data_IF_643237649776
#
_entry.id   IF_643237649776
#
_cell.length_a   1.000
_cell.length_b   1.000
_cell.length_c   1.000
_cell.angle_alpha   90.00
_cell.angle_beta   90.00
_cell.angle_gamma   90.00
#
_symmetry.space_group_name_H-M   'P 1'
#
loop_
_entity.id
_entity.type
_entity.pdbx_description
1 polymer ?
#
# COMPACT_ATOMS: atom_id res chain seq x y z
N UNK A 1 -22.28 8.77 4.82
CA UNK A 1 -21.64 9.20 3.71
C UNK A 1 -22.76 9.03 2.58
N UNK A 2 -22.93 9.66 1.49
CA UNK A 2 -23.56 9.36 0.43
C UNK A 2 -23.51 9.74 -0.75
N UNK A 3 -22.70 8.51 -0.99
CA UNK A 3 -22.10 8.46 -2.53
C UNK A 3 -22.88 8.41 -3.59
N UNK A 4 -22.73 9.32 -4.83
CA UNK A 4 -23.12 9.32 -5.90
C UNK A 4 -23.14 8.38 -6.96
N UNK A 5 -23.68 7.01 -6.39
CA UNK A 5 -23.47 5.78 -7.72
C UNK A 5 -25.06 6.04 -8.93
N UNK A 6 -24.96 6.47 -9.79
CA UNK A 6 -25.74 6.68 -10.85
C UNK A 6 -25.27 5.07 -11.48
N UNK A 7 -26.07 4.46 -11.41
CA UNK A 7 -26.46 2.86 -11.89
C UNK A 7 -26.83 3.32 -13.65
N UNK A 8 -26.31 2.69 -14.96
CA UNK A 8 -26.75 3.08 -15.90
C UNK A 8 -26.76 1.46 -16.68
N UNK A 9 -28.10 1.10 -16.91
CA UNK A 9 -28.06 -0.36 -17.94
C UNK A 9 -27.88 -0.15 -19.55
N UNK A 10 -26.92 -0.95 -19.87
CA UNK A 10 -26.10 -1.34 -21.13
C UNK A 10 -27.16 -2.16 -21.89
N UNK A 11 -27.90 -2.49 -22.87
CA UNK A 11 -28.24 -2.58 -23.43
C UNK A 11 -27.50 -3.74 -24.77
N UNK A 12 -26.37 -2.78 -24.72
CA UNK A 12 -25.62 -3.47 -26.00
C UNK A 12 -24.47 -4.27 -25.18
N UNK A 13 -24.41 -5.47 -25.93
CA UNK A 13 -23.67 -6.90 -25.59
C UNK A 13 -21.89 -6.46 -26.31
N UNK A 14 -21.64 -5.46 -27.06
CA UNK A 14 -20.69 -5.39 -27.81
C UNK A 14 -19.68 -4.08 -26.96
N UNK A 15 -21.27 -3.09 -26.48
CA UNK A 15 -20.57 -1.81 -25.92
C UNK A 15 -20.17 -2.33 -24.10
N UNK A 16 -20.78 -3.52 -23.54
CA UNK A 16 -20.58 -3.94 -22.37
C UNK A 16 -19.30 -4.79 -22.33
N UNK A 17 -19.15 -4.70 -23.54
CA UNK A 17 -17.72 -5.84 -23.30
C UNK A 17 -16.67 -4.76 -23.58
N UNK A 18 -16.86 -3.98 -24.19
CA UNK A 18 -15.84 -2.69 -24.62
C UNK A 18 -15.68 -2.35 -23.00
N UNK A 19 -16.38 -1.84 -22.69
CA UNK A 19 -16.64 -0.80 -21.25
C UNK A 19 -16.06 -1.95 -19.97
N UNK A 20 -16.47 -3.26 -19.92
CA UNK A 20 -15.86 -4.15 -19.24
C UNK A 20 -14.14 -4.41 -19.58
N UNK A 21 -13.49 -4.30 -20.42
CA UNK A 21 -12.33 -4.70 -20.52
C UNK A 21 -11.94 -3.02 -20.27
N UNK A 22 -12.68 -2.41 -20.69
CA UNK A 22 -11.74 -0.68 -20.24
C UNK A 22 -11.48 -0.83 -18.85
N UNK A 23 -12.64 -0.82 -18.15
CA UNK A 23 -12.89 -0.57 -16.38
C UNK A 23 -11.48 -1.77 -16.06
N UNK A 24 -11.77 -2.98 -16.45
CA UNK A 24 -10.44 -4.27 -16.06
C UNK A 24 -9.16 -3.51 -16.43
N UNK A 25 -9.04 -3.38 -17.37
CA UNK A 25 -7.69 -2.15 -17.69
C UNK A 25 -7.05 -1.22 -16.57
N UNK A 26 -8.19 -0.81 -16.94
CA UNK A 26 -7.86 0.41 -15.66
C UNK A 26 -7.54 0.43 -13.94
N UNK A 27 -8.84 -0.68 -13.78
CA UNK A 27 -8.43 -1.69 -12.79
C UNK A 27 -7.14 -2.24 -12.02
N UNK A 28 -6.80 -2.97 -13.19
CA UNK A 28 -5.52 -3.64 -13.05
C UNK A 28 -4.65 -3.01 -13.68
N UNK A 29 -4.63 -1.77 -14.40
CA UNK A 29 -3.30 -1.05 -13.99
C UNK A 29 -2.25 -0.66 -13.06
N UNK A 30 -1.38 -1.32 -12.54
CA UNK A 30 -0.52 -1.60 -11.53
C UNK A 30 -0.39 0.02 -11.36
N UNK A 31 -0.80 0.83 -10.40
CA UNK A 31 -0.60 1.93 -9.94
C UNK A 31 0.79 2.17 -9.32
N UNK A 32 1.24 1.05 -8.94
CA UNK A 32 2.64 0.89 -8.12
C UNK A 32 3.46 0.47 -8.92
N UNK A 33 4.53 1.65 -9.42
CA UNK A 33 6.02 1.04 -10.16
C UNK A 33 6.97 -0.08 -9.38
N UNK A 34 6.95 -1.23 -10.13
CA UNK A 34 7.67 -2.66 -8.82
C UNK A 34 8.48 -2.00 -8.10
N UNK A 35 9.45 -1.01 -8.73
CA UNK A 35 10.89 -0.66 -7.88
C UNK A 35 10.63 -0.05 -6.44
N UNK A 36 9.06 0.58 -6.37
CA UNK A 36 8.90 0.89 -4.87
C UNK A 36 8.53 0.24 -4.50
N UNK A 37 7.66 -1.37 -4.03
CA UNK A 37 7.05 -2.34 -3.75
C UNK A 37 8.58 -2.85 -3.38
N UNK A 38 9.44 -3.44 -4.10
CA UNK A 38 10.55 -3.62 -3.72
C UNK A 38 11.83 -3.24 -2.71
N UNK A 39 11.04 -1.58 -3.15
CA UNK A 39 12.21 -1.32 -1.44
C UNK A 39 11.53 -1.02 -0.49
N UNK A 40 10.23 -0.82 -0.12
CA UNK A 40 9.94 -1.11 0.91
C UNK A 40 9.38 -2.80 1.12
N UNK A 41 9.61 -3.64 0.56
CA UNK A 41 9.77 -4.88 1.03
C UNK A 41 11.19 -5.11 1.94
N UNK A 42 12.39 -4.82 1.19
CA UNK A 42 13.49 -4.05 1.73
C UNK A 42 13.97 -4.11 2.68
N UNK A 43 12.79 -2.63 3.16
CA UNK A 43 12.99 -2.18 4.47
C UNK A 43 12.32 -2.84 5.38
N UNK A 44 10.90 -3.61 5.31
CA UNK A 44 10.56 -4.44 5.72
C UNK A 44 11.73 -5.65 6.31
N UNK A 45 11.92 -5.99 5.66
CA UNK A 45 13.39 -7.62 5.77
C UNK A 45 14.02 -6.89 6.57
N UNK A 46 14.76 -6.17 6.45
CA UNK A 46 15.63 -5.27 7.21
C UNK A 46 15.24 -4.84 8.82
N UNK A 47 14.28 -4.69 8.82
CA UNK A 47 13.52 -4.00 10.45
C UNK A 47 13.43 -5.22 10.98
N UNK A 48 12.64 -6.69 10.35
CA UNK A 48 12.24 -7.53 11.02
C UNK A 48 13.88 -8.57 11.55
N UNK A 49 15.05 -8.25 10.45
CA UNK A 49 16.13 -8.67 11.11
C UNK A 49 16.56 -8.01 12.22
N UNK A 50 16.05 -6.29 12.68
CA UNK A 50 17.10 -5.74 13.90
C UNK A 50 15.97 -6.21 14.79
N UNK A 51 14.52 -6.65 14.80
CA UNK A 51 13.90 -7.05 15.89
C UNK A 51 13.40 -8.26 16.28
N UNK A 52 15.04 -9.13 15.90
CA UNK A 52 14.67 -10.58 16.07
C UNK A 52 15.86 -11.38 16.25
N UNK A 53 17.20 -9.97 16.43
CA UNK A 53 18.92 -10.31 16.14
C UNK A 53 19.19 -10.41 18.03
N UNK A 54 19.08 -11.68 18.42
CA UNK A 54 19.02 -12.26 19.80
C UNK A 54 18.08 -13.09 20.30
N UNK A 55 16.76 -13.07 19.85
CA UNK A 55 15.22 -13.41 20.25
C UNK A 55 15.48 -14.46 19.81
N UNK A 56 15.30 -15.74 21.03
CA UNK A 56 14.78 -17.31 21.14
C UNK A 56 13.22 -17.30 20.48
N UNK A 57 13.05 -16.46 19.63
CA UNK A 57 11.49 -17.05 18.72
C UNK A 57 11.67 -17.82 17.94
N UNK A 58 10.45 -18.75 17.69
CA UNK A 58 10.02 -19.83 16.71
C UNK A 58 10.33 -19.28 15.58
N UNK A 59 10.88 -19.93 14.53
CA UNK A 59 10.89 -19.84 13.42
C UNK A 59 9.41 -19.20 12.74
N UNK A 60 8.55 -20.03 12.84
CA UNK A 60 7.15 -19.94 12.53
C UNK A 60 6.88 -18.32 12.44
N UNK A 61 7.18 -17.77 14.16
CA UNK A 61 6.27 -16.53 14.85
C UNK A 61 7.08 -15.36 13.88
N UNK A 62 8.72 -15.67 12.96
CA UNK A 62 9.68 -14.64 12.75
C UNK A 62 9.21 -14.60 10.79
N UNK A 63 8.77 -15.78 10.53
CA UNK A 63 8.12 -15.77 9.15
C UNK A 63 6.69 -14.67 8.64
N UNK A 64 5.80 -15.71 9.94
CA UNK A 64 4.97 -14.59 9.73
C UNK A 64 4.48 -13.22 10.08
N UNK A 65 5.82 -12.65 11.04
CA UNK A 65 5.87 -11.54 11.43
C UNK A 65 6.45 -10.55 10.37
N UNK A 66 7.50 -10.78 9.34
CA UNK A 66 7.93 -10.59 8.19
C UNK A 66 7.25 -10.46 7.06
N UNK A 67 6.32 -11.63 7.19
CA UNK A 67 5.17 -11.19 6.06
C UNK A 67 3.95 -10.09 6.32
N UNK A 68 3.22 -10.34 7.82
CA UNK A 68 2.53 -9.32 7.85
C UNK A 68 3.56 -7.84 7.43
N UNK A 69 4.51 -7.45 7.84
CA UNK A 69 5.25 -6.38 7.87
C UNK A 69 5.19 -5.97 6.35
N UNK A 70 5.66 -7.15 5.46
CA UNK A 70 5.51 -7.32 4.13
C UNK A 70 4.56 -6.43 3.59
N UNK A 71 3.57 -7.08 4.29
CA UNK A 71 1.97 -6.63 3.43
C UNK A 71 1.81 -5.61 3.69
N UNK A 72 1.60 -5.20 5.28
CA UNK A 72 1.61 -3.90 5.16
C UNK A 72 2.71 -2.62 5.01
N UNK A 73 3.22 -3.23 4.40
CA UNK A 73 4.32 -2.22 3.86
C UNK A 73 3.98 -1.49 2.63
N UNK A 74 3.65 -2.92 1.61
CA UNK A 74 2.80 -2.44 -0.12
C UNK A 74 1.83 -2.31 0.61
N UNK A 75 0.90 -2.15 1.27
CA UNK A 75 -0.72 -1.76 1.28
C UNK A 75 -0.40 -0.27 1.75
N UNK A 76 0.28 0.06 2.86
CA UNK A 76 0.61 1.54 3.24
C UNK A 76 0.82 2.45 1.93
N UNK A 77 1.45 1.97 1.02
CA UNK A 77 2.34 2.88 -0.16
C UNK A 77 1.48 2.99 -1.58
N UNK A 78 0.37 1.66 -1.09
CA UNK A 78 -0.66 1.82 -2.07
C UNK A 78 -2.23 2.69 -1.38
N UNK A 79 -2.65 2.55 -0.27
CA UNK A 79 -3.04 3.86 0.08
C UNK A 79 -3.05 5.36 0.09
N UNK A 80 -1.75 5.56 0.18
CA UNK A 80 -1.35 6.95 -0.04
C UNK A 80 -2.48 7.93 -1.04
N UNK A 81 -3.33 8.51 -0.21
CA UNK A 81 -4.19 9.48 -0.90
C UNK A 81 -3.47 9.97 -1.75
N UNK A 82 -4.31 10.83 -2.49
CA UNK A 82 -4.01 11.97 -3.14
C UNK A 82 -4.23 13.74 -2.04
N UNK A 83 -4.78 13.36 -1.70
CA UNK A 83 -4.85 14.52 -0.65
C UNK A 83 -3.55 14.54 0.56
N UNK A 84 -2.87 13.27 0.78
CA UNK A 84 -2.12 13.42 1.91
C UNK A 84 -0.09 13.88 0.73
N UNK A 85 -0.58 13.47 -0.03
CA UNK A 85 0.82 13.88 -1.72
C UNK A 85 0.71 15.74 -1.86
N UNK A 86 -0.80 16.18 -1.61
CA UNK A 86 -0.62 17.57 -1.82
C UNK A 86 -0.44 18.13 -0.93
N UNK A 87 -1.05 17.53 0.19
CA UNK A 87 -0.69 18.38 1.08
C UNK A 87 1.14 18.37 1.77
N UNK A 88 1.24 17.41 1.43
CA UNK A 88 3.19 17.28 1.26
C UNK A 88 3.68 18.63 0.46
N UNK A 89 2.85 18.51 -0.82
CA UNK A 89 3.42 19.45 -2.06
C UNK A 89 3.22 21.19 -1.47
N UNK A 90 2.18 21.20 -1.21
CA UNK A 90 1.42 22.56 -0.65
C UNK A 90 2.01 23.06 0.81
N UNK A 91 3.31 22.27 1.14
CA UNK A 91 3.70 22.76 2.39
C UNK A 91 2.65 22.64 3.75
N UNK A 92 1.88 22.69 3.70
CA UNK A 92 1.04 23.05 4.61
C UNK A 92 1.33 21.77 5.66
N UNK A 93 1.99 21.34 6.56
CA UNK A 93 2.41 20.65 8.06
C UNK A 93 2.37 19.51 8.40
N UNK A 94 1.20 18.63 7.16
CA UNK A 94 1.11 17.15 7.44
C UNK A 94 1.89 16.39 7.38
N UNK A 95 3.07 16.02 7.73
CA UNK A 95 4.14 15.28 7.73
C UNK A 95 3.63 13.66 7.82
N UNK A 96 2.71 13.43 6.94
CA UNK A 96 2.54 11.64 7.21
C UNK A 96 3.93 10.75 7.65
N UNK A 97 4.24 10.51 8.54
CA UNK A 97 4.76 9.79 8.90
C UNK A 97 3.81 8.47 9.07
N UNK A 98 4.27 7.60 8.48
CA UNK A 98 3.24 6.07 8.49
C UNK A 98 3.91 5.65 10.28
N UNK A 99 2.71 5.85 11.37
CA UNK A 99 3.17 5.10 12.55
C UNK A 99 3.22 4.39 12.57
N UNK A 100 2.86 2.93 11.79
CA UNK A 100 4.04 1.87 11.13
C UNK A 100 5.58 1.91 11.46
N UNK A 101 6.13 2.76 11.16
CA UNK A 101 7.59 2.66 10.69
C UNK A 101 7.91 3.72 11.88
N UNK A 102 7.25 4.69 12.37
CA UNK A 102 7.71 5.75 13.47
C UNK A 102 7.87 4.84 15.17
N UNK A 103 7.41 3.70 15.02
CA UNK A 103 8.15 2.63 16.10
C UNK A 103 9.80 2.28 15.99
N UNK A 104 9.76 2.67 14.80
CA UNK A 104 11.34 2.06 14.60
C UNK A 104 12.44 3.36 14.11
N UNK A 105 12.01 4.25 13.90
CA UNK A 105 13.38 5.53 13.87
C UNK A 105 12.84 6.03 15.19
N UNK A 106 13.04 5.99 16.57
CA UNK A 106 13.23 6.28 17.66
C UNK A 106 14.29 5.86 18.62
N UNK A 107 15.29 5.05 17.77
CA UNK A 107 15.91 4.91 18.57
C UNK A 107 17.77 5.58 17.42
N UNK A 108 17.82 6.92 17.29
CA UNK A 108 19.11 7.23 17.37
C UNK A 108 18.98 9.02 17.19
#
# INVERSE_FOLDING_TARGET
MRCNTDIKYISSGKAAKALVYYVTDYITKCSLPIHVSFDALRYAVKQNGMKYLGANNTQTAKNCSLFTKAVNAIMAWKELSHQQVMSYLVGCGDCYKFTILSCCVGVM
#
